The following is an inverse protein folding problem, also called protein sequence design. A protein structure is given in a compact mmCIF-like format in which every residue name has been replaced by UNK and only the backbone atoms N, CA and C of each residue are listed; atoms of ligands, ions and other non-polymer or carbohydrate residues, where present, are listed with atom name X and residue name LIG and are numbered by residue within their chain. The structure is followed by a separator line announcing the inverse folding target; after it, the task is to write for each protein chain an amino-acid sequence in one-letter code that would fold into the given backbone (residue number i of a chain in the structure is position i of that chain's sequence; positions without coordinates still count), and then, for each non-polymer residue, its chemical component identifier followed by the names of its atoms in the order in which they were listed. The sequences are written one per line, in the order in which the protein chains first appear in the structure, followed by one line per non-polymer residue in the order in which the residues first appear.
data_IF_551656843962
#
_entry.id   IF_551656843962
#
_cell.length_a   1.000
_cell.length_b   1.000
_cell.length_c   1.000
_cell.angle_alpha   90.00
_cell.angle_beta   90.00
_cell.angle_gamma   90.00
#
_symmetry.space_group_name_H-M   'P 1'
#
loop_
_entity.id
_entity.type
_entity.pdbx_description
1 polymer ?
#
# COMPACT_ATOMS: atom_id res chain seq x y z
N UNK A 1 -9.25 46.68 -30.40
CA UNK A 1 -9.57 45.42 -30.62
C UNK A 1 -9.93 44.63 -28.70
N UNK A 2 -11.34 44.75 -28.39
CA UNK A 2 -11.58 43.94 -26.84
C UNK A 2 -11.24 42.63 -27.38
N UNK A 3 -10.28 41.94 -26.62
CA UNK A 3 -10.38 40.49 -26.24
C UNK A 3 -10.92 40.08 -24.83
N UNK A 4 -11.95 39.47 -25.74
CA UNK A 4 -12.98 39.03 -24.43
C UNK A 4 -12.26 37.34 -23.08
N UNK A 5 -11.29 38.42 -22.43
CA UNK A 5 -10.85 36.99 -22.04
C UNK A 5 -12.46 36.38 -21.24
N UNK A 6 -12.51 35.10 -21.98
CA UNK A 6 -13.53 34.47 -21.33
C UNK A 6 -12.80 33.78 -19.44
N UNK A 7 -13.15 34.64 -18.49
CA UNK A 7 -13.06 34.18 -17.27
C UNK A 7 -14.15 33.12 -17.20
N UNK A 8 -13.59 31.71 -16.87
CA UNK A 8 -14.26 30.46 -17.01
C UNK A 8 -13.92 30.71 -15.35
N UNK A 9 -14.84 30.43 -14.52
CA UNK A 9 -14.67 30.29 -12.91
C UNK A 9 -14.07 29.30 -12.68
N UNK A 10 -12.63 29.80 -12.77
CA UNK A 10 -11.57 28.86 -12.22
C UNK A 10 -11.82 27.95 -11.03
N UNK A 11 -11.70 26.59 -10.96
CA UNK A 11 -12.06 25.96 -9.30
C UNK A 11 -11.32 26.89 -8.53
N UNK A 12 -11.38 26.86 -7.18
CA UNK A 12 -10.92 27.24 -6.25
C UNK A 12 -9.30 26.35 -6.29
N UNK A 13 -7.70 27.33 -6.31
CA UNK A 13 -6.76 27.15 -6.51
C UNK A 13 -5.82 27.67 -5.61
N UNK A 14 -4.93 27.00 -4.82
CA UNK A 14 -4.09 27.71 -3.98
C UNK A 14 -2.86 28.52 -4.79
N UNK A 15 -2.86 28.59 -6.37
CA UNK A 15 -2.03 29.32 -7.13
C UNK A 15 -2.68 29.62 -8.36
N UNK A 16 -2.16 30.18 -9.54
CA UNK A 16 -2.49 30.33 -11.02
C UNK A 16 -1.33 30.58 -11.91
N UNK A 17 -1.04 29.69 -12.76
CA UNK A 17 -0.32 29.96 -13.68
C UNK A 17 -0.61 30.46 -14.98
N UNK A 18 -0.57 31.18 -15.75
CA UNK A 18 -0.67 32.21 -17.00
C UNK A 18 0.87 31.42 -17.79
N UNK A 19 0.36 30.42 -18.70
CA UNK A 19 0.92 30.47 -20.21
C UNK A 19 1.20 31.49 -21.34
N UNK A 20 1.26 32.87 -21.25
CA UNK A 20 1.13 33.24 -22.44
C UNK A 20 2.22 33.34 -23.83
N UNK A 21 1.77 33.61 -25.03
CA UNK A 21 2.33 32.95 -26.48
C UNK A 21 3.79 34.27 -26.59
N UNK A 22 3.55 35.03 -25.99
CA UNK A 22 3.84 36.21 -26.30
C UNK A 22 4.82 37.04 -24.86
N UNK A 23 6.20 37.37 -24.61
CA UNK A 23 6.42 38.17 -23.74
C UNK A 23 6.39 39.16 -23.14
N UNK A 24 6.03 39.48 -21.69
CA UNK A 24 5.19 40.98 -21.49
C UNK A 24 6.53 41.78 -20.81
N UNK A 25 6.89 42.68 -21.65
CA UNK A 25 7.60 43.32 -20.79
C UNK A 25 9.11 43.12 -21.26
N UNK A 26 9.39 42.07 -22.20
CA UNK A 26 10.34 41.63 -22.43
C UNK A 26 10.95 40.20 -21.30
N UNK A 27 10.37 39.92 -20.29
CA UNK A 27 10.28 39.27 -19.41
C UNK A 27 9.83 37.67 -19.66
N UNK A 28 10.71 36.47 -19.55
CA UNK A 28 10.12 35.46 -19.64
C UNK A 28 9.43 34.41 -18.94
N UNK A 29 9.46 35.22 -17.57
CA UNK A 29 8.57 34.67 -16.55
C UNK A 29 8.14 36.12 -15.77
N UNK A 30 7.23 35.82 -14.76
CA UNK A 30 6.94 36.90 -14.07
C UNK A 30 6.41 35.78 -12.73
N UNK A 31 6.48 36.29 -11.20
CA UNK A 31 5.78 35.59 -10.68
C UNK A 31 5.86 36.70 -9.23
N UNK A 32 4.98 36.66 -8.78
CA UNK A 32 5.05 36.89 -7.16
C UNK A 32 5.56 36.58 -6.06
N UNK A 33 6.11 37.42 -5.09
CA UNK A 33 6.84 37.04 -3.67
C UNK A 33 5.91 36.31 -3.09
N UNK A 34 6.06 34.96 -2.69
CA UNK A 34 5.39 34.37 -0.87
C UNK A 34 3.64 34.76 -1.19
N UNK A 35 2.97 34.98 -2.41
CA UNK A 35 1.79 34.96 -3.46
C UNK A 35 0.53 33.80 -2.87
N UNK A 36 1.51 32.63 -2.13
CA UNK A 36 0.63 31.59 -2.16
C UNK A 36 -0.62 31.49 -1.97
N UNK A 37 -1.87 31.11 -2.00
CA UNK A 37 -3.15 31.26 -1.78
C UNK A 37 -4.03 32.73 -0.73
N UNK A 38 -2.80 33.86 -1.56
CA UNK A 38 -3.41 35.03 -1.81
C UNK A 38 -4.80 35.26 -3.00
N UNK A 39 -5.52 35.49 -3.20
CA UNK A 39 -6.44 35.93 -4.34
C UNK A 39 -5.80 36.74 -4.83
N UNK A 40 -5.05 37.60 -4.55
CA UNK A 40 -4.66 39.21 -5.62
C UNK A 40 -3.36 38.44 -5.91
N UNK A 41 -2.35 37.47 -5.13
CA UNK A 41 -1.30 37.83 -5.55
C UNK A 41 -0.90 36.39 -5.80
N UNK A 42 -1.96 35.45 -5.76
CA UNK A 42 -1.59 33.54 -5.56
C UNK A 42 -0.93 33.73 -7.53
N UNK A 43 -0.57 34.50 -8.00
CA UNK A 43 -0.90 34.42 -9.77
C UNK A 43 1.14 34.42 -10.40
N UNK A 44 1.74 33.74 -11.12
CA UNK A 44 2.95 33.80 -11.75
C UNK A 44 2.11 33.26 -13.52
N UNK A 45 3.15 33.69 -14.61
CA UNK A 45 3.33 33.53 -15.83
C UNK A 45 4.52 33.57 -16.24
N UNK A 46 4.85 31.91 -17.19
CA UNK A 46 5.59 32.26 -17.97
C UNK A 46 5.44 32.04 -19.30
N UNK A 47 6.56 32.13 -20.18
CA UNK A 47 6.31 32.38 -21.68
C UNK A 47 6.32 31.31 -22.23
N UNK A 48 5.43 30.68 -22.86
CA UNK A 48 5.95 29.35 -23.47
C UNK A 48 6.09 29.22 -24.61
N UNK A 49 7.48 29.06 -24.24
CA UNK A 49 7.84 28.71 -26.27
C UNK A 49 7.55 27.19 -26.79
N UNK A 50 6.91 27.87 -28.13
CA UNK A 50 6.73 26.41 -28.83
C UNK A 50 7.68 25.51 -29.37
N UNK A 51 7.49 24.51 -28.92
CA UNK A 51 8.05 23.40 -28.64
C UNK A 51 9.15 23.35 -27.52
N UNK A 52 9.17 23.72 -26.90
CA UNK A 52 10.18 23.93 -25.14
C UNK A 52 9.46 23.61 -24.34
N UNK A 53 8.70 22.81 -24.21
CA UNK A 53 7.97 21.75 -23.12
C UNK A 53 8.60 21.68 -21.68
N UNK A 54 9.64 21.28 -21.84
CA UNK A 54 10.70 20.86 -20.37
C UNK A 54 11.09 22.36 -19.95
N UNK A 55 11.55 23.40 -20.79
CA UNK A 55 12.11 24.34 -20.15
C UNK A 55 10.81 25.15 -19.38
N UNK A 56 9.89 24.85 -20.43
CA UNK A 56 8.57 26.15 -19.80
C UNK A 56 7.74 25.02 -18.43
N UNK A 57 8.37 23.95 -18.09
CA UNK A 57 8.02 23.38 -16.84
C UNK A 57 8.97 23.66 -16.10
N UNK A 58 10.28 23.55 -16.32
CA UNK A 58 10.96 24.18 -15.25
C UNK A 58 11.39 25.48 -14.98
N UNK A 59 11.23 26.23 -15.95
CA UNK A 59 10.31 27.76 -15.53
C UNK A 59 9.45 28.35 -14.89
N UNK A 60 8.96 27.44 -15.05
CA UNK A 60 7.23 27.08 -14.50
C UNK A 60 7.71 26.67 -12.98
N UNK A 61 8.40 25.79 -12.79
CA UNK A 61 8.69 25.61 -11.35
C UNK A 61 9.70 26.82 -10.68
N UNK A 62 10.43 27.28 -11.41
CA UNK A 62 10.93 28.44 -10.52
C UNK A 62 9.91 29.50 -10.27
N UNK A 63 8.84 29.67 -11.22
CA UNK A 63 8.24 30.80 -11.11
C UNK A 63 7.23 30.23 -9.59
N UNK A 64 7.01 29.40 -9.63
CA UNK A 64 5.97 28.01 -8.44
C UNK A 64 7.14 28.56 -6.86
N UNK A 65 8.35 28.19 -7.23
CA UNK A 65 9.19 28.02 -6.46
C UNK A 65 9.13 29.63 -5.58
N UNK A 66 8.63 31.12 -6.65
CA UNK A 66 8.71 32.27 -5.73
C UNK A 66 7.16 32.57 -5.17
N UNK A 67 6.69 31.93 -5.68
CA UNK A 67 4.97 32.04 -5.00
C UNK A 67 5.05 31.37 -3.71
N UNK A 68 5.54 30.37 -3.62
CA UNK A 68 5.86 29.54 -2.55
C UNK A 68 6.76 30.10 -1.22
N UNK A 69 7.73 31.46 -2.00
CA UNK A 69 8.69 32.39 -1.17
C UNK A 69 9.62 32.01 -1.50
N UNK A 70 10.33 30.68 -1.93
CA UNK A 70 11.84 30.33 -2.67
C UNK A 70 12.43 31.76 -3.03
N UNK A 71 13.70 32.32 -2.88
CA UNK A 71 14.33 33.17 -3.21
C UNK A 71 15.58 32.38 -3.96
N UNK A 72 16.16 33.24 -4.79
CA UNK A 72 17.33 32.61 -5.47
C UNK A 72 18.33 32.49 -5.22
N UNK A 73 19.02 31.33 -5.15
CA UNK A 73 20.09 30.62 -4.72
C UNK A 73 21.28 31.50 -4.82
N UNK A 74 21.86 31.72 -3.58
CA UNK A 74 23.25 31.95 -2.49
C UNK A 74 24.30 31.32 -2.52
N UNK A 75 25.57 32.07 -2.65
CA UNK A 75 26.71 31.56 -1.79
C UNK A 75 26.40 30.36 -0.81
N UNK A 76 26.67 29.24 -0.73
CA UNK A 76 26.28 28.01 0.25
C UNK A 76 24.82 27.20 -0.12
N UNK A 77 24.10 27.78 -0.78
CA UNK A 77 22.91 26.82 -1.69
C UNK A 77 23.90 25.58 -2.74
N UNK A 78 23.53 24.88 -2.04
CA UNK A 78 23.93 23.72 -3.10
C UNK A 78 23.08 22.38 -3.40
N UNK A 79 22.78 21.94 -4.16
CA UNK A 79 21.96 20.75 -5.21
C UNK A 79 22.85 19.01 -5.46
N UNK A 80 22.06 18.42 -5.46
CA UNK A 80 22.55 16.91 -6.07
C UNK A 80 23.16 16.95 -7.62
N UNK A 81 24.39 16.70 -7.34
CA UNK A 81 25.24 16.30 -9.26
C UNK A 81 24.97 17.55 -10.14
N UNK A 82 24.26 18.88 -9.46
CA UNK A 82 24.36 19.78 -10.56
C UNK A 82 25.06 21.37 -10.20
N UNK A 83 25.77 22.00 -10.88
CA UNK A 83 26.02 22.89 -10.24
C UNK A 83 25.43 24.51 -10.25
N UNK A 84 24.34 24.04 -11.08
CA UNK A 84 23.04 25.39 -10.73
C UNK A 84 21.64 24.29 -10.68
N UNK A 85 20.82 25.00 -9.44
CA UNK A 85 20.20 24.50 -9.05
C UNK A 85 18.63 25.36 -9.67
N UNK A 86 17.18 24.15 -8.86
CA UNK A 86 15.82 25.33 -9.75
C UNK A 86 15.81 26.75 -9.66
N UNK A 87 16.27 27.47 -8.56
CA UNK A 87 16.08 28.43 -7.98
C UNK A 87 17.38 29.32 -8.78
N UNK A 88 18.40 29.08 -9.38
CA UNK A 88 19.04 30.04 -10.20
C UNK A 88 19.10 31.12 -10.30
N UNK A 89 19.75 32.41 -10.38
CA UNK A 89 19.20 33.35 -10.58
C UNK A 89 19.08 33.45 -12.37
N UNK A 90 19.72 32.84 -13.50
CA UNK A 90 19.25 32.26 -14.15
C UNK A 90 18.40 31.42 -14.45
N UNK A 91 17.41 30.90 -14.99
CA UNK A 91 16.37 29.94 -14.93
C UNK A 91 16.72 29.08 -16.18
N UNK A 92 17.08 28.00 -16.03
CA UNK A 92 17.26 26.98 -17.36
C UNK A 92 16.01 25.28 -17.22
N UNK A 93 17.07 24.72 -18.09
CA UNK A 93 16.86 23.18 -17.57
C UNK A 93 17.01 22.52 -16.37
N UNK A 94 16.85 22.99 -15.32
CA UNK A 94 17.24 22.70 -13.90
C UNK A 94 15.85 22.11 -13.31
N UNK A 95 16.50 21.24 -12.85
CA UNK A 95 15.44 19.95 -12.17
C UNK A 95 15.59 20.06 -10.92
N UNK A 96 16.42 20.08 -9.88
CA UNK A 96 17.15 20.39 -8.66
C UNK A 96 17.06 21.34 -7.95
N UNK A 97 16.11 20.99 -6.86
CA UNK A 97 16.51 22.36 -5.97
C UNK A 97 17.65 21.87 -4.75
N UNK A 98 18.03 22.93 -4.26
CA UNK A 98 18.77 23.49 -4.04
C UNK A 98 18.13 23.17 -2.00
N UNK A 99 19.04 22.53 -1.41
CA UNK A 99 18.97 22.36 0.14
C UNK A 99 18.45 23.87 0.39
N UNK A 100 18.63 25.50 0.23
CA UNK A 100 18.21 26.36 0.45
C UNK A 100 16.94 26.23 0.17
N UNK A 101 16.33 26.08 -0.64
CA UNK A 101 14.99 26.24 -1.71
C UNK A 101 14.39 24.97 -1.03
N UNK A 102 14.19 23.42 -0.33
CA UNK A 102 13.95 22.78 0.44
C UNK A 102 13.91 23.41 1.97
N UNK A 103 14.78 23.60 2.11
CA UNK A 103 13.66 24.30 3.58
C UNK A 103 13.06 25.17 3.82
N UNK A 104 12.97 26.30 2.86
CA UNK A 104 11.37 27.73 2.69
C UNK A 104 10.66 26.45 2.43
N UNK A 105 10.81 25.50 1.23
CA UNK A 105 9.25 25.44 0.80
C UNK A 105 8.91 24.42 1.96
N UNK A 106 9.71 23.51 2.85
CA UNK A 106 9.29 22.59 3.95
C UNK A 106 8.73 23.57 4.82
N UNK A 107 9.34 24.57 5.26
CA UNK A 107 9.13 25.84 6.43
C UNK A 107 7.82 25.78 5.92
N UNK A 108 7.25 26.57 4.73
CA UNK A 108 6.36 27.06 3.82
C UNK A 108 5.02 25.61 4.21
N UNK A 109 5.15 24.48 4.05
CA UNK A 109 4.41 23.23 3.78
C UNK A 109 4.21 23.21 5.49
N UNK A 110 5.32 23.20 6.39
CA UNK A 110 5.14 23.24 7.72
C UNK A 110 4.24 24.51 8.30
N UNK A 111 4.30 25.70 7.78
CA UNK A 111 3.28 27.04 8.04
C UNK A 111 1.93 26.16 7.68
N UNK A 112 1.39 25.77 8.52
CA UNK A 112 -0.28 25.49 8.11
C UNK A 112 -1.09 27.14 7.07
N UNK A 113 -1.16 26.81 5.72
CA UNK A 113 -2.47 27.74 5.22
C UNK A 113 -3.71 26.48 5.00
N UNK A 114 -4.86 27.25 4.69
CA UNK A 114 -6.01 25.96 5.04
C UNK A 114 -6.20 25.94 3.21
N UNK A 115 -5.53 26.60 2.17
CA UNK A 115 -5.48 26.47 1.08
C UNK A 115 -4.61 25.53 0.57
N UNK A 116 -3.32 24.61 0.99
CA UNK A 116 -2.08 23.98 0.86
C UNK A 116 -2.41 22.83 1.74
N UNK A 117 -2.88 23.42 3.03
CA UNK A 117 -2.81 21.72 4.28
C UNK A 117 -4.01 21.00 4.11
N UNK A 118 -5.36 21.41 3.30
CA UNK A 118 -6.68 20.79 3.31
C UNK A 118 -6.64 19.68 1.73
N UNK A 119 -6.83 18.39 1.77
CA UNK A 119 -6.84 17.74 0.79
C UNK A 119 -8.10 17.84 -0.44
N UNK A 120 -7.74 18.13 -1.31
CA UNK A 120 -8.27 18.77 -2.49
C UNK A 120 -9.16 17.46 -2.96
N UNK A 121 -10.37 17.78 -3.07
CA UNK A 121 -11.22 16.52 -3.56
C UNK A 121 -11.25 16.93 -4.55
N UNK A 122 -11.08 15.71 -6.11
CA UNK A 122 -11.02 15.87 -7.32
C UNK A 122 -11.77 16.09 -7.66
N UNK A 123 -12.39 17.37 -8.02
CA UNK A 123 -13.08 17.46 -8.88
C UNK A 123 -13.82 16.57 -10.34
N UNK A 124 -14.46 15.79 -10.31
CA UNK A 124 -14.73 14.36 -10.91
C UNK A 124 -15.55 15.03 -12.53
N UNK A 125 -15.56 16.06 -12.93
CA UNK A 125 -16.71 16.80 -13.49
C UNK A 125 -15.89 17.25 -14.26
N UNK A 126 -14.55 17.36 -14.45
CA UNK A 126 -13.53 18.49 -15.36
C UNK A 126 -12.31 17.60 -15.41
N UNK A 127 -11.86 16.22 -15.93
CA UNK A 127 -10.97 15.67 -16.00
C UNK A 127 -9.20 16.73 -16.09
N UNK A 128 -8.85 16.70 -15.37
CA UNK A 128 -7.41 17.83 -15.51
C UNK A 128 -6.75 16.40 -15.55
N UNK A 129 -6.71 15.45 -15.58
CA UNK A 129 -6.08 13.98 -15.83
C UNK A 129 -5.68 14.28 -17.37
N UNK A 130 -5.41 14.17 -17.92
CA UNK A 130 -5.19 13.71 -19.51
C UNK A 130 -5.53 12.27 -19.51
N UNK A 131 -6.46 11.53 -19.87
CA UNK A 131 -6.39 10.27 -20.30
C UNK A 131 -5.36 9.65 -21.38
N UNK A 132 -4.47 8.71 -20.51
CA UNK A 132 -3.25 8.46 -21.17
C UNK A 132 -3.34 7.02 -21.19
N UNK A 133 -3.52 5.91 -21.95
CA UNK A 133 -2.86 5.10 -22.02
C UNK A 133 -1.39 4.33 -22.10
N UNK A 134 -1.19 3.92 -20.85
CA UNK A 134 -0.09 3.67 -20.24
C UNK A 134 0.25 3.96 -19.11
N UNK A 135 -0.37 4.44 -17.80
CA UNK A 135 -0.24 5.21 -16.86
C UNK A 135 -0.87 3.88 -15.30
N UNK A 136 -0.78 2.94 -16.43
CA UNK A 136 -1.52 1.74 -15.54
C UNK A 136 -2.68 1.67 -14.65
N UNK A 137 -3.63 2.66 -15.16
CA UNK A 137 -4.90 3.04 -14.74
C UNK A 137 -6.04 2.66 -16.45
N UNK A 138 -7.00 1.79 -15.91
CA UNK A 138 -7.51 1.21 -16.72
C UNK A 138 -9.16 2.88 -17.21
N UNK A 139 -8.78 3.50 -18.17
CA UNK A 139 -9.38 4.54 -17.96
C UNK A 139 -10.71 4.18 -18.66
N UNK A 140 -12.46 4.87 -18.76
CA UNK A 140 -13.39 4.65 -19.46
C UNK A 140 -13.34 3.89 -20.88
N UNK A 141 -12.23 4.76 -22.02
CA UNK A 141 -12.68 5.18 -23.11
C UNK A 141 -11.05 3.33 -23.54
N UNK A 142 -10.66 2.73 -22.37
CA UNK A 142 -9.51 1.61 -22.74
C UNK A 142 -10.05 0.44 -21.99
N UNK A 143 -9.61 -0.28 -22.43
CA UNK A 143 -9.94 -1.95 -22.18
C UNK A 143 -9.30 -2.93 -21.24
N UNK A 144 -7.92 -2.38 -21.06
CA UNK A 144 -7.12 -2.44 -20.32
C UNK A 144 -5.61 -1.77 -20.29
N UNK A 145 -4.89 -1.65 -19.13
CA UNK A 145 -3.49 -0.49 -19.55
C UNK A 145 -2.81 -1.35 -18.47
N UNK A 146 -1.59 -1.77 -19.30
CA UNK A 146 -0.56 -2.70 -18.96
C UNK A 146 0.48 -1.65 -18.42
N UNK A 147 0.31 -0.37 -18.69
CA UNK A 147 1.75 0.36 -18.29
C UNK A 147 2.53 0.83 -19.34
N UNK A 148 4.02 1.68 -19.34
CA UNK A 148 4.73 1.96 -20.04
C UNK A 148 5.13 0.50 -21.08
N UNK A 149 5.74 0.98 -22.37
CA UNK A 149 5.92 0.08 -23.52
C UNK A 149 6.69 -1.00 -23.49
N UNK A 150 7.17 -1.17 -22.32
CA UNK A 150 8.52 -1.66 -21.25
C UNK A 150 8.17 -2.76 -20.59
N UNK A 151 6.68 -2.71 -19.69
CA UNK A 151 5.73 -3.23 -18.85
C UNK A 151 4.72 -4.44 -19.53
N UNK A 152 4.11 -3.59 -20.47
CA UNK A 152 2.89 -3.81 -21.49
C UNK A 152 3.88 -5.04 -22.34
N UNK A 153 5.71 -5.26 -22.69
CA UNK A 153 6.09 -6.27 -23.31
C UNK A 153 5.98 -7.66 -22.82
N UNK A 154 5.74 -7.64 -21.65
CA UNK A 154 5.82 -8.75 -20.72
C UNK A 154 4.09 -9.37 -20.79
N UNK A 155 3.37 -8.42 -21.09
CA UNK A 155 2.21 -8.49 -20.49
C UNK A 155 1.57 -9.27 -22.10
N UNK A 156 1.04 -10.31 -21.77
CA UNK A 156 0.09 -11.16 -22.93
C UNK A 156 -1.48 -10.81 -22.94
N UNK A 157 -2.28 -9.97 -22.32
CA UNK A 157 -3.60 -10.01 -22.35
C UNK A 157 -3.90 -8.57 -22.49
N UNK A 158 -2.68 -7.91 -22.69
CA UNK A 158 -3.14 -6.04 -22.86
C UNK A 158 -2.19 -5.63 -24.14
N UNK A 159 -2.30 -5.13 -25.25
CA UNK A 159 -1.80 -4.67 -26.17
C UNK A 159 -1.04 -3.01 -25.63
N UNK A 160 0.08 -2.76 -26.15
CA UNK A 160 0.35 -1.42 -25.68
C UNK A 160 -0.71 -0.26 -26.26
N UNK A 161 -2.00 -0.72 -26.81
CA UNK A 161 -2.75 0.21 -27.07
C UNK A 161 -3.76 0.38 -26.40
N UNK A 162 -3.78 0.08 -25.74
CA UNK A 162 -5.10 -0.34 -24.37
C UNK A 162 -5.80 -1.04 -24.77
N UNK A 163 -5.91 -2.06 -25.33
CA UNK A 163 -6.68 -2.78 -26.02
C UNK A 163 -6.72 -4.06 -26.07
N UNK A 164 -7.28 -5.12 -24.97
CA UNK A 164 -7.13 -6.86 -24.53
C UNK A 164 -6.80 -7.49 -26.23
N UNK A 165 -6.00 -7.83 -26.11
CA UNK A 165 -5.51 -8.81 -26.73
C UNK A 165 -6.83 -10.06 -27.28
N UNK A 166 -5.79 -10.96 -28.96
CA UNK A 166 -7.23 -11.40 -28.98
C UNK A 166 -7.31 -12.66 -28.56
N UNK A 167 -8.09 -12.82 -27.74
CA UNK A 167 -9.04 -14.42 -27.18
C UNK A 167 -8.84 -13.81 -25.48
N UNK A 168 -8.60 -12.47 -25.21
CA UNK A 168 -8.13 -12.26 -23.97
C UNK A 168 -9.26 -11.54 -23.26
N UNK A 169 -10.57 -12.14 -21.95
CA UNK A 169 -10.92 -11.38 -22.11
C UNK A 169 -10.58 -10.38 -20.44
N UNK A 170 -9.79 -10.73 -20.24
CA UNK A 170 -9.52 -9.81 -18.54
C UNK A 170 -8.07 -9.75 -18.82
N UNK A 171 -7.46 -8.58 -18.14
CA UNK A 171 -5.83 -7.95 -17.85
C UNK A 171 -5.93 -7.62 -16.62
N UNK A 172 -6.37 -6.55 -16.11
CA UNK A 172 -5.88 -6.73 -14.56
C UNK A 172 -7.23 -6.72 -13.99
N UNK A 173 -7.22 -7.29 -12.25
CA UNK A 173 -7.82 -7.00 -11.53
C UNK A 173 -7.92 -8.80 -10.86
N UNK A 174 -8.05 -9.22 -9.68
CA UNK A 174 -7.86 -10.11 -8.39
C UNK A 174 -8.57 -11.59 -9.13
N UNK A 175 -9.54 -11.39 -9.69
CA UNK A 175 -10.12 -12.71 -10.56
C UNK A 175 -9.52 -12.99 -11.82
N UNK A 176 -8.88 -12.27 -12.61
CA UNK A 176 -8.16 -12.21 -14.04
C UNK A 176 -7.17 -13.66 -13.39
N UNK A 177 -6.84 -14.87 -14.29
CA UNK A 177 -6.31 -15.93 -14.15
C UNK A 177 -5.64 -16.15 -15.98
N UNK A 178 -4.47 -15.76 -16.41
CA UNK A 178 -4.06 -16.36 -18.02
C UNK A 178 -4.44 -15.77 -18.98
N UNK A 179 -5.57 -14.39 -18.24
CA UNK A 179 -6.42 -13.37 -19.47
C UNK A 179 -7.55 -13.99 -19.60
N UNK A 180 -7.62 -14.61 -18.31
CA UNK A 180 -9.67 -15.40 -18.61
C UNK A 180 -10.22 -14.99 -17.26
N UNK A 181 -11.38 -14.97 -16.99
CA UNK A 181 -12.38 -15.13 -15.58
C UNK A 181 -11.55 -16.57 -14.87
N UNK A 182 -11.54 -15.90 -13.64
CA UNK A 182 -11.18 -17.39 -12.76
C UNK A 182 -12.28 -18.44 -12.50
N UNK A 183 -12.54 -19.66 -12.07
CA UNK A 183 -13.54 -20.35 -11.91
C UNK A 183 -14.33 -19.82 -10.72
N UNK A 184 -15.28 -20.12 -10.65
CA UNK A 184 -16.44 -19.78 -9.46
C UNK A 184 -15.68 -20.27 -8.22
N UNK A 185 -15.59 -19.58 -7.26
CA UNK A 185 -14.88 -20.78 -5.75
C UNK A 185 -13.77 -20.03 -5.95
N UNK A 186 -12.87 -19.58 -6.77
CA UNK A 186 -11.61 -18.81 -6.42
C UNK A 186 -11.58 -17.98 -5.63
N UNK A 187 -10.83 -18.34 -4.40
CA UNK A 187 -10.11 -17.36 -3.51
C UNK A 187 -9.75 -15.96 -4.45
N UNK A 188 -10.16 -14.60 -3.92
CA UNK A 188 -9.51 -14.02 -5.43
C UNK A 188 -8.48 -12.76 -4.35
N UNK A 189 -8.98 -13.09 -2.85
CA UNK A 189 -7.79 -11.79 -2.40
C UNK A 189 -7.54 -13.44 -1.02
N UNK A 190 -6.26 -13.06 -0.92
CA UNK A 190 -5.22 -13.49 0.68
C UNK A 190 -6.42 -13.22 2.07
N UNK A 191 -6.65 -14.01 3.10
CA UNK A 191 -7.40 -13.44 3.95
C UNK A 191 -6.34 -13.13 5.48
N UNK A 192 -6.41 -11.95 5.74
CA UNK A 192 -5.52 -11.44 6.58
C UNK A 192 -5.24 -11.82 8.14
N UNK A 193 -6.47 -13.02 8.72
CA UNK A 193 -6.29 -12.95 10.09
C UNK A 193 -7.73 -13.42 10.18
N UNK A 194 -7.88 -14.06 11.95
CA UNK A 194 -8.98 -14.33 12.03
C UNK A 194 -10.24 -13.49 11.78
N UNK A 195 -10.64 -12.09 11.61
CA UNK A 195 -11.12 -11.36 11.33
C UNK A 195 -11.52 -10.89 10.04
N UNK A 196 -10.72 -11.49 9.16
CA UNK A 196 -11.32 -11.00 7.38
C UNK A 196 -11.87 -12.51 7.27
N UNK A 197 -12.68 -12.02 6.04
CA UNK A 197 -13.19 -13.26 5.51
C UNK A 197 -13.19 -13.50 4.20
N UNK A 198 -12.78 -14.47 3.42
CA UNK A 198 -13.18 -14.76 2.21
C UNK A 198 -14.06 -13.96 1.19
N UNK A 199 -13.49 -13.66 -0.27
CA UNK A 199 -14.21 -13.46 -1.48
C UNK A 199 -13.35 -14.03 -2.46
N UNK A 200 -14.91 -14.69 -3.47
CA UNK A 200 -14.68 -15.61 -4.18
C UNK A 200 -15.11 -15.28 -5.33
N UNK A 201 -14.20 -15.32 -6.62
CA UNK A 201 -14.77 -15.13 -7.56
C UNK A 201 -15.77 -15.31 -8.36
N UNK A 202 -16.95 -14.98 -8.83
CA UNK A 202 -18.14 -15.37 -9.53
C UNK A 202 -18.03 -16.22 -10.97
N UNK A 203 -16.29 -16.10 -11.45
CA UNK A 203 -16.23 -16.37 -13.03
C UNK A 203 -17.02 -15.67 -14.42
N UNK A 204 -17.71 -14.83 -13.63
CA UNK A 204 -18.25 -13.51 -14.71
C UNK A 204 -17.04 -12.64 -14.88
N UNK A 205 -16.63 -12.06 -14.10
CA UNK A 205 -16.07 -10.87 -14.09
C UNK A 205 -14.13 -11.04 -13.24
N UNK A 206 -13.52 -10.34 -13.33
CA UNK A 206 -12.01 -10.02 -13.49
C UNK A 206 -12.10 -9.14 -11.70
N UNK A 207 -13.11 -8.40 -11.84
CA UNK A 207 -12.87 -7.77 -10.17
C UNK A 207 -13.74 -8.81 -9.18
N UNK A 208 -12.84 -8.65 -8.10
CA UNK A 208 -13.22 -9.58 -6.68
C UNK A 208 -14.29 -8.80 -6.30
N UNK A 209 -15.02 -9.99 -5.62
CA UNK A 209 -16.43 -8.81 -5.10
C UNK A 209 -15.83 -7.81 -3.41
N UNK A 210 -16.50 -6.87 -3.48
CA UNK A 210 -15.77 -5.97 -2.38
C UNK A 210 -16.00 -6.63 -1.02
N UNK A 211 -14.55 -6.28 -0.41
CA UNK A 211 -13.94 -6.49 1.07
C UNK A 211 -14.87 -6.82 2.11
N UNK A 212 -14.98 -7.81 2.25
CA UNK A 212 -15.96 -8.08 3.69
C UNK A 212 -15.27 -8.84 4.92
N UNK A 213 -15.42 -8.02 5.67
CA UNK A 213 -14.28 -8.60 7.46
C UNK A 213 -15.46 -9.15 8.12
N UNK A 214 -15.64 -9.94 9.75
CA UNK A 214 -16.16 -9.66 10.36
C UNK A 214 -16.69 -8.29 10.91
N UNK A 215 -17.71 -8.12 11.34
CA UNK A 215 -18.58 -7.22 11.92
C UNK A 215 -17.54 -6.92 12.89
N UNK A 216 -17.03 -5.26 12.95
CA UNK A 216 -16.53 -4.68 14.37
C UNK A 216 -16.97 -4.93 15.63
N UNK A 217 -16.36 -4.98 16.51
CA UNK A 217 -16.70 -5.53 17.60
C UNK A 217 -16.64 -7.26 18.25
N UNK A 218 -16.43 -7.45 16.90
CA UNK A 218 -16.61 -9.33 17.19
C UNK A 218 -15.40 -9.94 18.64
N UNK A 219 -15.63 -10.57 19.21
CA UNK A 219 -14.47 -10.82 20.62
C UNK A 219 -13.37 -11.53 19.44
N UNK A 220 -11.74 -11.61 19.32
CA UNK A 220 -11.23 -12.30 18.74
C UNK A 220 -10.10 -13.12 19.20
N UNK A 221 -9.57 -12.31 20.54
CA UNK A 221 -8.99 -12.53 21.69
C UNK A 221 -9.73 -11.87 23.13
N UNK A 222 -8.80 -12.28 23.71
CA UNK A 222 -8.51 -12.07 25.43
C UNK A 222 -8.56 -10.37 25.62
N UNK A 223 -7.70 -9.75 24.91
CA UNK A 223 -7.71 -8.53 24.75
C UNK A 223 -7.65 -7.75 23.40
N UNK A 224 -8.45 -8.21 22.99
CA UNK A 224 -8.74 -7.47 21.53
C UNK A 224 -10.25 -7.75 20.56
N UNK A 225 -10.79 -7.19 20.18
CA UNK A 225 -11.97 -7.03 19.24
C UNK A 225 -11.74 -6.93 17.96
N UNK A 226 -12.50 -7.71 16.66
CA UNK A 226 -12.26 -7.57 15.47
C UNK A 226 -12.42 -5.70 15.36
N UNK A 227 -11.98 -4.98 14.43
CA UNK A 227 -12.09 -3.25 13.72
C UNK A 227 -11.54 -3.48 12.79
N UNK A 228 -12.50 -3.40 11.15
CA UNK A 228 -11.97 -2.87 10.01
C UNK A 228 -10.81 -4.51 9.47
N UNK A 229 -11.69 -5.55 9.97
CA UNK A 229 -10.86 -6.81 9.51
C UNK A 229 -10.16 -7.05 10.32
N UNK A 230 -9.36 -6.58 11.56
CA UNK A 230 -7.84 -6.56 11.91
C UNK A 230 -8.45 -7.38 13.85
N UNK A 231 -7.64 -8.34 14.08
CA UNK A 231 -7.58 -8.94 15.16
C UNK A 231 -5.72 -8.46 15.93
N UNK A 232 -5.66 -7.19 16.47
CA UNK A 232 -4.30 -7.29 17.06
C UNK A 232 -4.45 -6.24 18.08
N UNK A 233 -3.84 -6.80 19.52
CA UNK A 233 -3.57 -6.26 20.41
C UNK A 233 -2.07 -5.26 20.45
N UNK A 234 -1.57 -4.47 21.51
CA UNK A 234 -0.72 -3.77 21.79
C UNK A 234 0.51 -5.00 21.53
N UNK A 235 0.51 -5.82 22.56
CA UNK A 235 1.99 -6.87 22.01
C UNK A 235 1.89 -7.31 20.87
N UNK A 236 1.36 -8.01 20.37
CA UNK A 236 0.94 -8.38 18.87
C UNK A 236 1.90 -7.17 18.23
N UNK A 237 1.00 -5.99 17.79
CA UNK A 237 1.30 -4.72 17.44
C UNK A 237 2.80 -4.41 17.73
N UNK A 238 3.14 -4.67 18.71
CA UNK A 238 4.68 -4.53 19.30
C UNK A 238 5.70 -5.18 18.53
N UNK A 239 5.11 -6.88 18.50
CA UNK A 239 5.98 -7.88 17.68
C UNK A 239 6.19 -7.98 16.32
N UNK A 240 5.27 -7.06 15.74
CA UNK A 240 4.58 -6.89 14.15
C UNK A 240 5.56 -5.86 13.88
N UNK A 241 6.05 -5.10 14.89
CA UNK A 241 6.70 -3.66 14.20
C UNK A 241 7.92 -3.49 14.61
N UNK A 242 8.80 -4.35 15.54
CA UNK A 242 9.84 -4.58 15.88
C UNK A 242 10.60 -5.83 16.59
N UNK A 243 9.64 -7.06 15.87
CA UNK A 243 10.26 -7.93 16.22
C UNK A 243 9.67 -9.09 16.88
N UNK A 244 9.82 -10.36 16.53
CA UNK A 244 9.36 -11.40 17.79
C UNK A 244 9.77 -11.09 19.35
N UNK A 245 9.13 -11.31 20.58
CA UNK A 245 9.62 -11.66 21.71
C UNK A 245 9.57 -10.09 22.42
N UNK A 246 9.38 -9.19 21.42
CA UNK A 246 9.07 -7.58 21.59
C UNK A 246 7.57 -7.73 22.45
N UNK A 247 7.33 -7.01 23.56
CA UNK A 247 5.77 -6.48 24.14
C UNK A 247 5.61 -5.10 24.21
N UNK A 248 4.60 -4.68 24.49
CA UNK A 248 3.94 -3.89 25.25
C UNK A 248 4.87 -3.07 26.66
N UNK A 249 5.21 -1.25 26.64
CA UNK A 249 5.77 -1.04 27.25
C UNK A 249 4.86 -1.02 28.79
N UNK A 250 5.42 -1.06 30.07
CA UNK A 250 5.06 -0.88 31.27
C UNK A 250 4.11 0.48 31.06
N UNK A 251 2.47 0.51 31.70
CA UNK A 251 1.52 1.21 31.80
C UNK A 251 2.28 2.78 32.29
N UNK A 252 2.94 3.25 32.96
CA UNK A 252 3.50 3.97 32.65
C UNK A 252 4.22 5.12 32.07
N UNK A 253 4.55 4.27 30.68
CA UNK A 253 5.20 5.04 29.26
C UNK A 253 3.93 5.58 28.89
N UNK A 254 3.06 5.01 28.66
CA UNK A 254 1.48 5.94 28.47
C UNK A 254 0.99 7.14 29.22
N UNK A 255 0.78 6.38 30.04
CA UNK A 255 0.47 7.48 31.60
C UNK A 255 1.28 8.95 31.01
N UNK A 256 2.86 8.90 31.33
CA UNK A 256 3.50 10.29 31.34
C UNK A 256 3.55 10.35 30.20
N UNK A 257 3.83 9.82 28.99
CA UNK A 257 4.16 9.89 27.74
C UNK A 257 2.99 10.64 26.61
N UNK A 258 1.92 9.64 26.71
CA UNK A 258 0.83 10.58 25.99
C UNK A 258 0.16 11.49 26.22
N UNK A 259 0.11 12.01 27.76
CA UNK A 259 -0.64 12.92 28.75
C UNK A 259 0.14 13.98 28.16
N UNK A 260 1.39 13.97 27.79
CA UNK A 260 2.06 15.20 26.97
C UNK A 260 1.43 15.82 25.57
N UNK A 261 0.97 15.27 25.08
CA UNK A 261 0.26 15.93 23.80
C UNK A 261 1.88 16.42 22.27
N UNK A 262 2.59 15.74 22.89
CA UNK A 262 3.62 15.84 21.62
C UNK A 262 3.93 15.24 20.69
N UNK A 263 5.07 15.16 19.87
CA UNK A 263 5.67 14.39 19.11
C UNK A 263 5.97 12.99 19.40
N UNK A 264 6.27 12.30 20.88
CA UNK A 264 6.78 11.33 21.46
C UNK A 264 5.23 10.46 21.78
N UNK A 265 4.80 11.29 22.17
CA UNK A 265 2.91 10.60 22.94
C UNK A 265 2.43 11.83 22.41
N UNK A 266 0.60 11.01 22.13
CA UNK A 266 0.02 11.64 21.68
C UNK A 266 -1.04 11.03 21.59
N UNK A 267 -2.59 11.52 21.41
CA UNK A 267 -3.88 10.58 21.22
C UNK A 267 -4.21 10.91 19.49
N UNK A 268 -2.55 11.00 18.46
CA UNK A 268 -3.43 11.41 17.15
C UNK A 268 -2.85 12.40 16.73
N UNK A 269 -3.29 13.06 15.68
CA UNK A 269 -2.57 14.20 15.18
C UNK A 269 -4.07 14.78 14.70
N UNK A 270 -4.56 15.64 15.63
CA UNK A 270 -5.64 16.66 14.35
C UNK A 270 -5.44 17.89 13.75
N UNK A 271 -5.72 18.27 12.39
CA UNK A 271 -5.35 19.09 11.58
C UNK A 271 -6.26 20.68 12.55
N UNK A 272 -5.49 21.14 12.85
CA UNK A 272 -5.96 22.50 13.56
C UNK A 272 -5.10 23.63 13.01
N UNK A 273 -5.87 24.70 12.76
CA UNK A 273 -5.07 26.07 12.41
C UNK A 273 -3.67 26.17 12.85
N UNK A 274 -3.10 26.09 12.01
CA UNK A 274 -1.14 25.76 12.31
C UNK A 274 -0.35 24.64 12.16
N UNK A 275 -1.65 22.98 11.42
CA UNK A 275 -0.79 22.59 11.18
C UNK A 275 -1.70 21.07 11.24
N UNK A 276 -1.20 19.44 11.17
CA UNK A 276 -1.28 18.77 12.54
C UNK A 276 -0.63 19.04 13.07
N UNK A 277 -1.59 18.97 14.66
CA UNK A 277 -0.99 18.90 16.02
C UNK A 277 -0.84 17.55 16.93
N UNK A 278 -0.16 16.86 17.45
CA UNK A 278 -0.16 16.60 17.87
C UNK A 278 -1.36 16.85 19.47
N UNK A 279 -2.23 16.13 19.85
CA UNK A 279 -3.10 15.98 20.83
C UNK A 279 -2.95 15.30 22.19
N UNK A 280 -3.24 15.96 23.40
CA UNK A 280 -2.67 15.13 24.57
C UNK A 280 -3.98 14.04 25.07
N UNK A 281 -3.49 12.99 24.94
CA UNK A 281 -5.05 12.31 25.61
C UNK A 281 -5.36 12.74 26.68
N UNK A 282 -6.73 12.32 26.76
CA UNK A 282 -7.78 12.38 28.14
C UNK A 282 -6.88 10.79 29.46
N UNK A 283 -7.21 11.02 30.41
CA UNK A 283 -6.69 10.38 31.70
C UNK A 283 -7.16 8.73 31.07
N UNK A 284 -8.41 8.63 30.27
CA UNK A 284 -9.02 7.50 30.20
C UNK A 284 -8.35 6.82 28.76
N UNK A 285 -8.08 7.62 28.16
CA UNK A 285 -7.94 7.29 27.10
C UNK A 285 -5.87 7.28 26.37
N UNK A 286 -5.30 6.67 27.69
CA UNK A 286 -3.92 6.88 27.21
C UNK A 286 -3.64 5.96 26.71
N UNK A 287 -4.10 4.29 27.24
CA UNK A 287 -3.54 3.27 26.40
C UNK A 287 -4.32 2.90 24.62
N UNK A 288 -4.72 4.00 24.53
CA UNK A 288 -4.95 3.56 22.67
C UNK A 288 -4.44 5.42 22.25
N UNK A 289 -3.25 5.94 23.18
CA UNK A 289 -2.79 6.95 22.05
C UNK A 289 -1.67 6.28 21.09
N UNK A 290 -0.51 6.99 20.98
CA UNK A 290 0.86 6.72 20.68
C UNK A 290 1.23 4.89 21.09
N UNK A 291 1.08 4.33 20.70
CA UNK A 291 1.93 2.81 21.04
C UNK A 291 3.43 3.12 21.82
N UNK A 292 3.26 2.05 23.06
CA UNK A 292 5.07 2.37 23.61
C UNK A 292 5.56 0.65 23.52
N UNK A 293 6.71 0.62 23.15
CA UNK A 293 6.83 -1.34 23.18
C UNK A 293 8.40 -1.14 24.11
N UNK A 294 8.47 -2.33 25.30
CA UNK A 294 9.70 -2.35 25.69
C UNK A 294 10.47 -3.34 25.57
N UNK A 295 11.62 -3.03 25.75
CA UNK A 295 12.64 -3.92 25.35
C UNK A 295 13.46 -4.37 24.09
N UNK A 296 13.22 -3.70 22.49
CA UNK A 296 13.90 -3.21 21.72
C UNK A 296 14.47 -3.30 21.81
N UNK A 297 15.72 -4.33 21.27
CA UNK A 297 16.71 -4.59 20.92
C UNK A 297 17.96 -4.29 19.51
N UNK A 298 17.03 -4.10 18.62
CA UNK A 298 17.12 -4.11 17.43
C UNK A 298 16.58 -3.50 16.34
N UNK A 299 16.22 -2.47 15.95
CA UNK A 299 15.09 -1.27 14.92
C UNK A 299 15.46 -1.80 13.47
N UNK A 300 14.08 -2.96 13.03
CA UNK A 300 14.10 -3.23 11.88
C UNK A 300 13.85 -2.13 11.24
N UNK A 301 15.23 -1.74 9.83
CA UNK A 301 15.17 -0.51 9.24
C UNK A 301 13.70 0.17 8.72
N UNK A 302 13.37 1.29 9.01
CA UNK A 302 11.93 1.41 8.82
C UNK A 302 11.86 2.27 7.39
N UNK A 303 10.52 2.53 7.16
CA UNK A 303 10.68 2.73 5.69
C UNK A 303 10.79 4.05 5.50
N UNK A 304 10.93 5.07 4.34
CA UNK A 304 11.26 6.21 3.71
C UNK A 304 10.29 6.97 4.70
N UNK A 305 11.11 7.75 5.42
CA UNK A 305 10.64 9.49 6.15
C UNK A 305 10.04 8.91 7.49
N UNK A 306 10.65 7.47 8.08
CA UNK A 306 9.92 7.16 9.42
C UNK A 306 11.40 7.62 10.50
N UNK A 307 10.81 7.58 11.41
CA UNK A 307 11.25 8.16 13.26
C UNK A 307 10.95 7.27 14.16
N UNK A 308 11.85 7.07 14.83
CA UNK A 308 11.93 6.52 16.29
C UNK A 308 12.43 7.17 17.81
N UNK A 309 11.67 6.80 18.72
CA UNK A 309 12.09 7.50 19.66
C UNK A 309 12.63 6.42 20.70
N UNK A 310 13.91 6.34 21.58
CA UNK A 310 13.90 5.76 22.65
C UNK A 310 14.31 6.51 24.05
N UNK A 311 12.56 6.73 24.73
CA UNK A 311 13.02 7.82 26.20
C UNK A 311 13.12 6.60 27.42
N UNK A 312 13.27 7.26 28.37
CA UNK A 312 13.39 6.55 29.88
C UNK A 312 12.69 7.29 30.69
N UNK A 313 11.38 6.11 30.99
CA UNK A 313 10.67 6.95 32.01
C UNK A 313 10.99 6.35 33.57
N UNK A 314 11.54 7.72 34.21
CA UNK A 314 11.44 7.06 35.86
C UNK A 314 10.25 7.47 36.40
N UNK A 315 9.69 6.39 37.13
CA UNK A 315 8.64 5.76 38.11
C UNK A 315 9.39 5.45 39.25
N UNK A 316 8.70 4.09 39.57
CA UNK A 316 9.31 3.29 40.60
C UNK A 316 10.61 2.34 39.79
N UNK A 317 10.65 1.84 39.17
CA UNK A 317 11.84 1.51 38.28
C UNK A 317 11.96 2.18 36.70
N UNK A 318 13.29 2.45 36.21
CA UNK A 318 13.40 3.36 34.98
C UNK A 318 12.96 2.45 34.00
N UNK A 319 11.77 2.76 33.66
CA UNK A 319 11.38 1.91 31.73
C UNK A 319 11.23 2.59 30.99
N UNK A 320 11.65 1.50 30.21
CA UNK A 320 12.36 1.62 28.45
C UNK A 320 11.22 2.05 27.59
N UNK A 321 10.57 3.35 27.55
CA UNK A 321 9.75 3.37 26.25
C UNK A 321 9.86 3.23 24.77
N UNK A 322 9.95 2.39 23.75
CA UNK A 322 10.48 2.80 22.21
C UNK A 322 8.86 2.92 21.48
N UNK A 323 8.99 3.70 20.35
CA UNK A 323 7.70 3.69 19.65
C UNK A 323 8.26 4.93 18.46
N UNK A 324 7.42 4.73 17.42
CA UNK A 324 7.71 5.65 15.94
C UNK A 324 7.37 7.09 16.78
N UNK A 325 7.80 8.05 16.43
CA UNK A 325 7.25 9.34 16.52
C UNK A 325 6.27 9.84 15.28
N UNK A 326 5.59 10.54 15.98
CA UNK A 326 4.40 11.39 15.02
C UNK A 326 5.24 12.33 14.23
N UNK A 327 5.69 12.19 12.69
CA UNK A 327 5.78 13.13 11.26
C UNK A 327 4.86 13.33 10.82
N UNK A 328 5.10 15.00 10.38
CA UNK A 328 4.65 15.48 9.42
C UNK A 328 4.79 15.16 7.80
N UNK A 329 4.21 14.49 6.96
CA UNK A 329 4.57 14.70 5.71
C UNK A 329 4.35 12.44 5.42
N UNK A 330 4.26 11.78 6.18
CA UNK A 330 4.53 10.61 5.71
C UNK A 330 2.76 10.25 4.97
N UNK A 331 2.83 9.03 4.51
CA UNK A 331 1.24 9.07 3.65
C UNK A 331 0.54 7.84 4.69
N UNK A 332 1.37 7.39 5.83
CA UNK A 332 0.94 6.31 7.07
C UNK A 332 1.33 6.84 8.36
N UNK A 333 0.66 7.85 8.90
CA UNK A 333 0.47 8.61 10.39
C UNK A 333 0.42 7.78 11.00
N UNK A 334 -0.10 6.61 11.02
CA UNK A 334 -1.20 5.85 12.04
C UNK A 334 -0.23 4.39 12.24
N UNK A 335 1.44 3.52 11.82
CA UNK A 335 1.79 2.96 12.30
C UNK A 335 2.22 3.03 13.87
N UNK A 336 2.71 4.52 14.42
CA UNK A 336 2.76 4.27 15.47
C UNK A 336 1.90 4.37 17.09
N UNK A 337 0.08 4.52 16.28
CA UNK A 337 -0.87 4.49 16.98
C UNK A 337 -1.70 3.15 17.66
N UNK A 338 -1.80 2.97 18.77
CA UNK A 338 -2.67 1.79 19.13
C UNK A 338 -3.49 1.53 18.16
N UNK A 339 -3.97 0.52 17.54
CA UNK A 339 -4.50 0.33 16.32
C UNK A 339 -5.91 -0.03 17.19
N UNK A 340 -7.13 0.33 16.40
CA UNK A 340 -8.75 -0.01 17.00
C UNK A 340 -8.69 -1.79 17.33
N UNK A 341 -9.12 -1.95 18.58
CA UNK A 341 -9.87 -3.16 18.63
C UNK A 341 -8.97 -3.29 19.82
N UNK A 342 -7.56 -2.46 20.09
CA UNK A 342 -6.92 -3.21 21.50
C UNK A 342 -7.64 -2.82 22.52
N UNK A 343 -7.42 -3.89 23.78
CA UNK A 343 -8.16 -3.76 25.06
C UNK A 343 -7.48 -2.05 25.85
N UNK A 344 -8.39 -1.26 26.32
CA UNK A 344 -7.87 -0.19 27.02
C UNK A 344 -7.81 -0.26 28.78
N UNK A 345 -8.73 -2.09 29.16
CA UNK A 345 -9.21 -2.02 30.27
C UNK A 345 -10.61 -3.09 30.03
N UNK A 346 -11.15 -3.75 31.53
CA UNK A 346 -12.17 -4.33 31.12
C UNK A 346 -13.41 -3.79 30.89
N UNK A 347 -13.17 -4.79 29.59
CA UNK A 347 -14.94 -4.42 29.32
C UNK A 347 -14.67 -3.29 28.17
N UNK A 348 -13.90 -2.66 27.42
CA UNK A 348 -13.31 -1.13 26.93
C UNK A 348 -12.28 -1.39 25.77
N UNK A 349 -12.44 -0.93 24.59
CA UNK A 349 -11.21 -0.87 23.80
C UNK A 349 -11.15 0.39 23.13
N UNK A 350 -9.88 0.32 22.17
CA UNK A 350 -9.50 1.50 21.34
C UNK A 350 -10.46 1.88 20.22
N UNK A 351 -11.06 3.22 19.73
CA UNK A 351 -11.82 3.17 18.88
C UNK A 351 -11.23 5.05 18.53
N UNK A 352 -10.64 4.88 17.11
CA UNK A 352 -10.22 6.37 16.93
C UNK A 352 -9.51 7.13 17.92
N UNK A 353 -8.49 6.43 18.50
CA UNK A 353 -7.66 7.11 20.00
C UNK A 353 -8.72 7.13 21.14
N UNK A 354 -10.05 6.84 20.93
CA UNK A 354 -10.57 6.80 22.44
C UNK A 354 -10.75 5.24 22.71
N UNK A 355 -11.17 5.39 24.14
CA UNK A 355 -11.27 3.97 24.87
C UNK A 355 -12.66 4.33 25.42
N UNK A 356 -13.33 3.56 24.36
CA UNK A 356 -14.70 3.14 24.18
C UNK A 356 -15.65 1.62 25.62
N UNK A 357 -16.49 1.24 25.78
CA UNK A 357 -17.00 0.53 26.47
C UNK A 357 -17.45 -0.07 25.07
N UNK A 358 -17.69 -1.79 24.90
CA UNK A 358 -18.42 -1.97 24.21
C UNK A 358 -19.28 -2.37 23.69
N UNK A 359 -20.34 -1.41 24.42
CA UNK A 359 -21.64 -1.67 24.18
C UNK A 359 -21.98 -0.24 22.90
N UNK A 360 -20.55 0.72 23.31
CA UNK A 360 -20.95 1.91 22.53
C UNK A 360 -20.22 1.44 20.84
N UNK A 361 -19.69 0.38 20.52
CA UNK A 361 -18.74 0.01 19.53
C UNK A 361 -19.87 -0.06 18.09
N UNK A 362 -21.13 -0.49 18.49
CA UNK A 362 -22.37 -0.39 17.25
C UNK A 362 -22.20 -1.63 17.26
N UNK A 363 -22.30 -2.86 17.63
CA UNK A 363 -22.40 -4.34 17.90
C UNK A 363 -24.20 -4.93 18.04
N UNK A 364 -24.54 -4.60 16.30
CA UNK A 364 -25.99 -5.00 16.67
C UNK A 364 -25.89 -6.31 15.78
N UNK A 365 -25.23 -7.19 15.44
CA UNK A 365 -25.56 -8.39 14.95
C UNK A 365 -25.03 -9.86 16.39
N UNK A 366 -26.54 -10.30 16.90
CA UNK A 366 -26.43 -11.43 17.26
C UNK A 366 -26.29 -12.81 16.46
N UNK A 367 -25.32 -13.57 16.91
CA UNK A 367 -24.63 -14.67 16.36
C UNK A 367 -25.92 -15.83 16.08
N UNK A 368 -27.20 -15.46 16.69
CA UNK A 368 -28.61 -16.19 17.01
C UNK A 368 -28.99 -15.63 15.65
N UNK A 369 -28.60 -14.63 14.39
CA UNK A 369 -29.20 -14.09 13.31
C UNK A 369 -28.79 -15.24 12.15
N UNK A 370 -27.57 -15.73 12.66
CA UNK A 370 -26.77 -16.52 12.13
C UNK A 370 -27.23 -18.07 12.02
N UNK A 371 -28.06 -18.28 13.35
CA UNK A 371 -28.38 -19.31 13.50
C UNK A 371 -27.29 -20.44 14.24
N UNK A 372 -25.77 -19.51 14.72
CA UNK A 372 -25.36 -20.33 15.11
C UNK A 372 -24.14 -20.85 14.46
N UNK A 373 -24.51 -20.92 13.57
CA UNK A 373 -23.55 -21.53 11.71
C UNK A 373 -23.23 -20.61 10.89
N UNK A 374 -22.46 -19.25 11.61
CA UNK A 374 -22.17 -18.30 10.33
C UNK A 374 -21.83 -17.25 11.48
N UNK A 375 -21.01 -15.83 11.04
CA UNK A 375 -20.66 -14.90 11.25
C UNK A 375 -21.48 -13.68 10.84
N UNK A 376 -21.57 -12.88 11.62
CA UNK A 376 -21.69 -11.33 10.64
C UNK A 376 -20.94 -10.61 9.82
N UNK A 377 -20.99 -10.48 9.03
CA UNK A 377 -19.99 -9.57 8.15
C UNK A 377 -20.11 -8.04 8.20
N UNK A 378 -19.16 -7.02 7.97
CA UNK A 378 -19.28 -5.61 7.89
C UNK A 378 -20.65 -4.79 7.16
N UNK A 379 -21.36 -5.87 6.43
CA UNK A 379 -22.55 -5.56 5.75
C UNK A 379 -23.55 -5.65 6.44
N UNK A 380 -23.62 -6.36 8.17
CA UNK A 380 -24.50 -7.33 8.53
C UNK A 380 -25.35 -8.48 8.23
N UNK A 381 -24.65 -9.03 7.04
CA UNK A 381 -25.49 -10.19 6.31
C UNK A 381 -24.32 -11.40 7.27
N UNK A 382 -25.39 -12.39 6.62
CA UNK A 382 -24.22 -13.78 7.37
C UNK A 382 -23.57 -14.29 6.42
N UNK A 383 -22.00 -14.52 7.34
CA UNK A 383 -21.13 -15.18 6.46
C UNK A 383 -21.67 -17.11 6.99
N UNK A 384 -22.29 -17.85 6.11
CA UNK A 384 -22.36 -18.97 6.80
C UNK A 384 -21.17 -20.34 6.76
N UNK A 385 -20.89 -20.54 7.64
CA UNK A 385 -19.37 -22.09 6.93
C UNK A 385 -20.10 -22.74 6.21
N UNK A 386 -18.95 -23.53 5.81
CA UNK A 386 -19.02 -24.56 4.88
C UNK A 386 -19.90 -25.93 5.65
N UNK A 387 -20.89 -26.23 4.47
CA UNK A 387 -22.18 -26.93 4.76
C UNK A 387 -23.23 -26.04 4.78
N UNK A 388 -23.54 -24.83 4.96
CA UNK A 388 -25.12 -23.88 5.02
C UNK A 388 -24.48 -23.05 4.09
N UNK A 389 -25.84 -22.45 3.79
CA UNK A 389 -26.36 -21.47 2.62
C UNK A 389 -26.60 -19.96 2.90
N UNK A 390 -25.81 -18.92 2.63
CA UNK A 390 -26.81 -17.56 2.84
C UNK A 390 -28.31 -17.83 2.68
N UNK A 391 -28.99 -16.56 3.36
CA UNK A 391 -28.70 -15.47 3.88
C UNK A 391 -28.85 -15.60 5.90
N UNK A 392 -29.44 -17.09 6.17
CA UNK A 392 -29.34 -17.22 7.46
C UNK A 392 -28.87 -18.15 8.04
N UNK A 393 -28.14 -19.00 7.31
CA UNK A 393 -27.10 -20.09 7.40
C UNK A 393 -28.29 -21.93 8.32
N UNK A 394 -29.66 -21.65 7.36
CA UNK A 394 -30.26 -22.56 7.93
C UNK A 394 -30.87 -23.78 7.14
N UNK A 395 -30.30 -23.46 6.24
CA UNK A 395 -30.58 -24.65 4.47
C UNK A 395 -28.79 -25.31 4.55
N UNK A 396 -28.65 -26.26 3.71
CA UNK A 396 -26.76 -26.72 3.89
C UNK A 396 -26.99 -26.29 1.96
N UNK A 397 -25.47 -25.93 2.72
CA UNK A 397 -25.02 -25.98 0.83
C UNK A 397 -22.95 -25.04 1.27
N UNK A 398 -22.54 -24.72 -0.01
CA UNK A 398 -21.52 -24.74 0.45
C UNK A 398 -20.48 -23.61 0.95
N UNK A 399 -21.38 -22.61 1.98
CA UNK A 399 -20.66 -21.45 2.76
C UNK A 399 -21.34 -20.37 2.30
N UNK A 400 -19.71 -19.33 2.69
CA UNK A 400 -19.99 -17.87 2.15
C UNK A 400 -21.13 -17.10 2.79
N UNK A 401 -21.11 -15.78 1.81
CA UNK A 401 -21.90 -14.58 2.20
C UNK A 401 -22.69 -14.59 0.77
N UNK A 402 -23.70 -13.91 1.40
CA UNK A 402 -24.66 -13.31 -0.13
C UNK A 402 -23.52 -11.61 -0.72
N UNK A 403 -22.56 -11.89 -0.39
CA UNK A 403 -21.54 -10.62 -0.29
C UNK A 403 -20.29 -10.86 -0.80
N UNK A 404 -19.89 -12.17 -0.54
CA UNK A 404 -18.71 -13.07 -1.10
C UNK A 404 -18.37 -13.88 -2.13
N UNK A 405 -19.29 -13.48 -2.87
CA UNK A 405 -19.26 -14.57 -4.15
C UNK A 405 -19.61 -15.68 -3.62
N UNK A 406 -20.19 -16.85 -4.97
CA UNK A 406 -20.26 -18.13 -4.27
C UNK A 406 -18.74 -18.62 -4.03
N UNK A 407 -18.91 -19.67 -3.23
CA UNK A 407 -17.83 -20.53 -2.63
C UNK A 407 -17.36 -21.53 -3.24
N UNK A 408 -16.39 -22.43 -3.80
CA UNK A 408 -16.22 -23.66 -4.56
C UNK A 408 -17.36 -24.60 -3.82
N UNK A 409 -17.87 -25.13 -5.47
CA UNK A 409 -19.20 -26.19 -5.04
C UNK A 409 -18.15 -27.78 -4.64
N UNK A 410 -16.89 -27.85 -5.13
CA UNK A 410 -15.98 -29.43 -4.67
C UNK A 410 -15.03 -29.07 -3.39
N UNK A 411 -15.27 -29.55 -2.21
CA UNK A 411 -13.64 -29.96 -2.02
C UNK A 411 -12.39 -30.10 -2.55
N UNK A 412 -11.22 -28.88 -2.13
CA UNK A 412 -9.94 -29.00 -2.66
C UNK A 412 -9.67 -30.22 -1.66
N UNK A 413 -9.60 -31.52 -2.38
CA UNK A 413 -9.31 -32.68 -1.85
C UNK A 413 -7.91 -32.19 -2.40
N UNK A 414 -6.36 -32.57 -1.44
CA UNK A 414 -5.91 -32.57 -1.42
C UNK A 414 -5.17 -33.78 -2.52
N UNK A 415 -5.08 -33.42 -3.52
CA UNK A 415 -4.46 -34.07 -4.69
C UNK A 415 -3.57 -33.79 -4.48
N UNK A 416 -2.20 -34.59 -3.36
CA UNK A 416 -1.07 -34.54 -3.48
C UNK A 416 -0.82 -35.53 -4.37
N UNK A 417 -0.63 -34.88 -5.76
CA UNK A 417 0.05 -35.42 -6.88
C UNK A 417 1.68 -35.86 -6.27
N UNK A 418 2.05 -37.06 -6.47
CA UNK A 418 2.89 -37.60 -6.15
C UNK A 418 3.56 -37.57 -7.02
N UNK A 419 4.54 -36.38 -7.12
CA UNK A 419 5.56 -36.04 -8.03
C UNK A 419 6.83 -36.47 -7.28
N UNK A 420 7.00 -38.29 -7.53
CA UNK A 420 7.94 -38.90 -7.93
C UNK A 420 9.00 -37.82 -8.50
N UNK A 421 9.87 -36.74 -7.93
CA UNK A 421 10.80 -36.55 -8.43
C UNK A 421 11.66 -37.68 -8.40
N UNK A 422 11.45 -38.10 -10.13
CA UNK A 422 12.96 -39.15 -10.17
C UNK A 422 13.84 -38.39 -10.24
N UNK A 423 15.22 -38.65 -9.54
CA UNK A 423 16.07 -37.76 -9.17
C UNK A 423 16.93 -38.39 -10.74
N UNK A 424 17.21 -36.69 -11.59
CA UNK A 424 18.05 -37.24 -12.76
C UNK A 424 19.21 -37.96 -12.43
N UNK A 425 20.09 -37.66 -11.53
CA UNK A 425 20.97 -38.53 -11.02
C UNK A 425 20.78 -39.94 -11.23
N UNK A 426 19.61 -40.20 -10.33
CA UNK A 426 19.24 -41.71 -10.26
C UNK A 426 18.96 -42.65 -12.09
N UNK A 427 18.53 -41.67 -12.83
CA UNK A 427 18.19 -42.35 -13.83
C UNK A 427 19.42 -42.40 -14.86
N UNK A 428 20.37 -41.03 -14.99
CA UNK A 428 21.58 -41.78 -15.04
C UNK A 428 22.72 -42.27 -14.70
N UNK A 429 22.43 -42.47 -13.20
CA UNK A 429 23.56 -43.78 -12.67
C UNK A 429 22.58 -45.59 -12.86
N UNK A 430 21.26 -45.58 -13.58
CA UNK A 430 20.44 -46.66 -13.85
C UNK A 430 20.81 -46.86 -15.63
N UNK A 431 21.11 -45.83 -16.27
CA UNK A 431 21.65 -45.75 -17.68
C UNK A 431 22.95 -46.19 -17.75
N UNK A 432 23.76 -45.63 -17.29
CA UNK A 432 25.22 -46.53 -16.83
C UNK A 432 25.79 -47.49 -16.24
N UNK A 433 24.50 -48.38 -15.53
CA UNK A 433 24.91 -49.65 -15.00
C UNK A 433 23.85 -50.74 -16.40
N UNK A 434 23.21 -49.93 -17.17
CA UNK A 434 22.49 -50.95 -18.13
C UNK A 434 23.42 -50.80 -19.32
N UNK A 435 23.80 -50.09 -19.55
CA UNK A 435 25.17 -49.88 -20.23
C UNK A 435 26.17 -50.86 -20.34
N UNK A 436 27.12 -50.69 -18.57
CA UNK A 436 27.95 -51.60 -18.22
C UNK A 436 27.75 -53.28 -18.37
N UNK A 437 26.34 -53.30 -17.87
CA UNK A 437 25.45 -54.66 -18.00
C UNK A 437 26.24 -55.53 -19.63
N UNK A 438 25.32 -54.30 -20.68
CA UNK A 438 25.28 -54.69 -22.17
C UNK A 438 26.93 -54.90 -22.58
N UNK A 439 28.08 -54.11 -22.24
CA UNK A 439 29.75 -54.38 -22.45
C UNK A 439 29.80 -55.79 -22.01
N UNK A 440 29.57 -56.38 -20.77
CA UNK A 440 30.22 -57.25 -20.18
C UNK A 440 29.31 -58.44 -20.64
N UNK A 441 28.24 -58.45 -21.14
CA UNK A 441 27.05 -59.30 -22.00
C UNK A 441 28.04 -59.57 -23.77
N UNK A 442 28.12 -58.41 -24.09
CA UNK A 442 29.53 -58.14 -25.30
C UNK A 442 30.37 -58.88 -25.21
N UNK A 443 31.11 -58.70 -24.15
CA UNK A 443 32.26 -59.41 -24.02
C UNK A 443 32.10 -60.93 -23.77
N UNK A 444 31.44 -61.30 -22.80
CA UNK A 444 31.02 -62.60 -22.50
C UNK A 444 30.79 -63.40 -23.68
N UNK A 445 29.84 -62.95 -24.77
CA UNK A 445 29.67 -63.51 -26.00
C UNK A 445 31.24 -63.64 -26.81
N UNK A 446 31.76 -62.67 -27.15
CA UNK A 446 33.29 -62.86 -28.21
C UNK A 446 34.02 -63.67 -26.68
N UNK A 447 34.20 -63.92 -25.76
CA UNK A 447 34.93 -64.45 -25.02
C UNK A 447 34.47 -66.15 -25.51
N UNK A 448 33.26 -66.32 -25.27
CA UNK A 448 32.38 -67.95 -25.72
C UNK A 448 32.63 -67.95 -27.05
N UNK A 449 33.05 -66.96 -28.13
CA UNK A 449 32.85 -67.17 -28.90
C UNK A 449 34.55 -67.85 -29.47
N UNK A 450 35.22 -67.11 -29.20
CA UNK A 450 36.85 -67.29 -28.84
C UNK A 450 37.32 -68.62 -27.96
N UNK A 451 36.60 -69.25 -27.10
CA UNK A 451 36.50 -70.19 -26.67
C UNK A 451 36.20 -71.68 -27.46
N UNK A 452 34.94 -71.41 -28.57
CA UNK A 452 34.89 -72.10 -29.15
C UNK A 452 35.90 -72.07 -30.69
N UNK A 453 36.45 -71.40 -30.93
CA UNK A 453 37.06 -71.22 -31.75
C UNK A 453 38.52 -72.21 -31.34
N UNK A 454 39.06 -72.09 -30.39
CA UNK A 454 40.05 -72.62 -29.67
C UNK A 454 39.82 -74.26 -29.52
N UNK A 455 38.49 -74.83 -29.34
CA UNK A 455 38.24 -75.80 -29.20
C UNK A 455 38.18 -76.62 -30.94
N UNK A 456 37.92 -76.12 -31.86
CA UNK A 456 38.09 -76.66 -33.00
C UNK A 456 39.37 -76.68 -33.67
N UNK A 457 40.09 -76.19 -33.11
CA UNK A 457 42.08 -75.65 -33.40
C UNK A 457 42.32 -77.11 -32.86
N UNK A 458 42.03 -78.09 -31.98
CA UNK A 458 43.25 -79.02 -31.19
C UNK A 458 42.39 -80.50 -32.19
N UNK A 459 41.55 -80.13 -32.44
CA UNK A 459 41.20 -81.50 -33.24
C UNK A 459 41.35 -81.79 -34.90
N UNK A 460 42.27 -80.95 -35.45
CA UNK A 460 43.00 -81.44 -36.70
C UNK A 460 44.64 -81.40 -36.40
#
# INVERSE_FOLDING_TARGET
MRTHCYVRVAPPSPTSLGLPRHQIAGARYGSSYDGVCNPNWGSSYVYALRYHIFLTATVAAHAIGHVLGSRHDAPGCQCFRRQHCLMSPNPGLLDMMSNCTFERIHRRLHMWDVCLSNPYVPYNNFPYISRRCGDKKKDPDEECDCGTLKDCSQDRCCNSNCVLSLGSLCHSGDCCRRCKYAYPGYICRDTLGVCDLPEYCNGKTDECPADTYIQDGTPCSPSAVCMRGNCSDRDLQCQALFGYGIKEAATSCYEVLNMRGDRFGNCGVRLTRGGGKPVPCELDDVMCGMLHCGNVKEIPGGGEHTSFHHLIVHDVTPQSCFGYDAHFGTDVPDMGLVVDGATCGPGVYCKNQNCTFFQDLGFDCDVKKCNYRGVCNSMKHCHCQHGWKPPNCTQRGPGGSVDSGPPPDTELGIRASLRLSLNRALSILLLRFCLLCLSAFIGATYYLKDALEEEETIED
#
